data_IF_455740821009
#
_entry.id   IF_455740821009
#
_cell.length_a   1.000
_cell.length_b   1.000
_cell.length_c   1.000
_cell.angle_alpha   90.00
_cell.angle_beta   90.00
_cell.angle_gamma   90.00
#
_symmetry.space_group_name_H-M   'P 1'
#
loop_
_entity.id
_entity.type
_entity.pdbx_description
1 polymer ?
#
# COMPACT_ATOMS: atom_id res chain seq x y z
N UNK A 1 22.22 -2.94 -12.11
CA UNK A 1 20.86 -3.47 -12.32
C UNK A 1 20.46 -1.85 -13.03
N UNK A 2 19.53 -2.90 -14.08
CA UNK A 2 18.65 -1.33 -14.73
C UNK A 2 17.23 -1.70 -14.81
N UNK A 3 16.14 -0.72 -14.20
CA UNK A 3 14.81 -0.82 -13.75
C UNK A 3 14.36 -1.47 -15.38
N UNK A 4 13.25 -2.12 -14.79
CA UNK A 4 12.53 -2.26 -16.45
C UNK A 4 11.95 -1.17 -16.74
N UNK A 5 12.81 -0.42 -17.90
CA UNK A 5 11.92 0.26 -19.08
C UNK A 5 10.71 -0.39 -19.95
N UNK A 6 9.73 -0.61 -19.19
CA UNK A 6 8.54 -0.55 -20.13
C UNK A 6 8.50 0.23 -21.36
N UNK A 7 8.84 -0.29 -22.61
CA UNK A 7 8.95 0.43 -23.86
C UNK A 7 7.35 1.28 -23.83
N UNK A 8 7.67 2.64 -24.85
CA UNK A 8 6.93 3.44 -24.87
C UNK A 8 6.27 2.36 -25.63
N UNK A 9 5.21 1.90 -25.30
CA UNK A 9 3.72 1.31 -26.65
C UNK A 9 3.18 2.57 -26.94
N UNK A 10 2.63 3.04 -28.15
CA UNK A 10 2.05 4.22 -28.52
C UNK A 10 0.85 4.69 -27.87
N UNK A 11 0.94 6.03 -28.13
CA UNK A 11 0.05 6.80 -27.30
C UNK A 11 -1.20 6.90 -28.41
N UNK A 12 -2.11 5.26 -28.40
CA UNK A 12 -3.38 5.63 -27.90
C UNK A 12 -3.61 6.34 -26.54
N UNK A 13 -4.78 7.31 -26.50
CA UNK A 13 -5.24 8.14 -25.96
C UNK A 13 -6.52 7.27 -24.68
N UNK A 14 -5.96 5.94 -24.59
CA UNK A 14 -6.91 5.62 -23.66
C UNK A 14 -7.18 6.34 -22.31
N UNK A 15 -8.49 6.91 -22.43
CA UNK A 15 -8.99 8.00 -21.81
C UNK A 15 -8.83 7.32 -20.25
N UNK A 16 -8.04 7.60 -19.40
CA UNK A 16 -7.56 6.29 -18.10
C UNK A 16 -8.39 7.27 -16.99
N UNK A 17 -9.71 7.04 -17.10
CA UNK A 17 -11.36 7.48 -16.48
C UNK A 17 -11.08 6.67 -15.16
N UNK A 18 -10.71 7.37 -14.08
CA UNK A 18 -10.85 6.40 -12.60
C UNK A 18 -12.58 7.43 -11.91
N UNK A 19 -13.03 6.33 -11.21
CA UNK A 19 -14.04 6.73 -10.26
C UNK A 19 -13.56 6.67 -8.86
N UNK A 20 -14.03 8.03 -7.96
CA UNK A 20 -13.64 7.83 -6.78
C UNK A 20 -13.79 6.32 -5.52
N UNK A 21 -15.38 5.31 -6.37
CA UNK A 21 -15.58 4.53 -5.86
C UNK A 21 -14.86 3.22 -6.55
N UNK A 22 -13.89 3.11 -7.56
CA UNK A 22 -12.77 2.25 -8.19
C UNK A 22 -11.50 2.34 -6.94
N UNK A 23 -11.22 3.68 -7.02
CA UNK A 23 -9.76 4.21 -5.51
C UNK A 23 -10.07 3.49 -4.39
N UNK A 24 -11.44 4.08 -3.71
CA UNK A 24 -11.68 3.29 -2.40
C UNK A 24 -11.56 1.87 -2.49
N UNK A 25 -12.28 0.73 -3.84
CA UNK A 25 -11.70 -0.51 -3.72
C UNK A 25 -10.45 -0.56 -3.47
N UNK A 26 -9.30 0.10 -4.48
CA UNK A 26 -7.98 -0.25 -4.07
C UNK A 26 -8.03 0.24 -2.61
N UNK A 27 -8.06 1.18 -2.28
CA UNK A 27 -7.94 1.10 -1.15
C UNK A 27 -8.26 0.40 0.18
N UNK A 28 -9.03 -0.73 -0.02
CA UNK A 28 -9.86 -1.23 0.87
C UNK A 28 -9.53 -2.57 0.93
N UNK A 29 -8.76 -3.20 -0.78
CA UNK A 29 -8.12 -4.64 -0.71
C UNK A 29 -6.48 -3.96 -0.41
N UNK A 30 -5.38 -2.87 -0.75
CA UNK A 30 -4.45 -2.89 -0.14
C UNK A 30 -4.65 -2.97 1.87
N UNK A 31 -5.66 -2.42 2.34
CA UNK A 31 -5.67 -2.96 3.72
C UNK A 31 -5.88 -4.27 4.57
N UNK A 32 -6.73 -4.99 3.55
CA UNK A 32 -6.76 -6.18 3.75
C UNK A 32 -5.90 -7.38 3.22
N UNK A 33 -4.94 -6.88 2.18
CA UNK A 33 -3.35 -7.12 2.39
C UNK A 33 -2.62 -7.45 3.01
N UNK A 34 -2.61 -6.09 3.41
CA UNK A 34 -1.92 -5.54 4.74
C UNK A 34 -1.92 -6.18 5.61
N UNK A 35 -3.07 -6.40 6.30
CA UNK A 35 -3.70 -7.27 7.68
C UNK A 35 -3.57 -8.55 7.13
N UNK A 36 -3.77 -10.02 6.00
CA UNK A 36 -3.12 -10.72 5.79
C UNK A 36 -1.76 -11.05 5.73
N UNK A 37 -1.14 -10.19 4.99
CA UNK A 37 0.13 -10.76 4.74
C UNK A 37 0.82 -10.28 6.38
N UNK A 38 0.66 -9.44 7.21
CA UNK A 38 1.42 -9.48 8.36
C UNK A 38 0.56 -10.62 9.67
N UNK A 39 0.36 -11.55 8.94
CA UNK A 39 -0.43 -12.46 9.76
C UNK A 39 -0.12 -13.79 8.84
N UNK A 40 0.36 -13.76 8.10
CA UNK A 40 0.91 -15.44 6.88
C UNK A 40 2.36 -14.87 6.66
N UNK A 41 3.01 -14.10 6.26
CA UNK A 41 4.70 -13.83 6.41
C UNK A 41 5.37 -13.36 7.34
N UNK A 42 4.96 -13.93 8.38
CA UNK A 42 5.99 -13.64 10.00
C UNK A 42 6.70 -14.86 9.75
N UNK A 43 7.70 -14.86 9.25
CA UNK A 43 8.45 -16.37 9.16
C UNK A 43 9.44 -16.05 10.53
N UNK A 44 9.61 -14.95 11.47
CA UNK A 44 10.68 -14.54 12.24
C UNK A 44 10.01 -14.81 13.25
N UNK A 45 8.61 -14.81 13.43
CA UNK A 45 8.01 -15.15 14.48
C UNK A 45 7.07 -16.59 14.78
N UNK A 46 7.14 -17.26 13.59
CA UNK A 46 6.71 -18.62 13.39
C UNK A 46 7.50 -19.78 14.11
N UNK A 47 6.50 -19.60 15.24
CA UNK A 47 6.74 -21.07 16.07
C UNK A 47 7.78 -20.73 16.77
N UNK A 48 7.47 -19.60 17.13
CA UNK A 48 8.52 -18.73 18.80
C UNK A 48 8.55 -19.61 20.08
N UNK A 49 9.75 -19.41 20.40
CA UNK A 49 10.08 -20.46 21.83
C UNK A 49 9.98 -19.01 22.53
N UNK A 50 10.49 -19.67 23.96
CA UNK A 50 10.26 -19.12 25.39
C UNK A 50 11.24 -17.65 25.37
N UNK A 51 12.47 -17.64 24.31
CA UNK A 51 13.43 -16.51 24.08
C UNK A 51 12.72 -15.83 22.73
N UNK A 52 12.04 -16.00 22.33
CA UNK A 52 11.35 -14.81 20.92
C UNK A 52 11.83 -15.26 19.55
N UNK A 53 12.69 -16.50 19.74
CA UNK A 53 13.12 -17.07 18.28
C UNK A 53 12.64 -18.10 17.56
N UNK A 54 11.75 -17.65 16.52
CA UNK A 54 11.18 -18.20 15.41
C UNK A 54 12.31 -19.81 14.56
N UNK A 55 11.03 -20.30 14.66
CA UNK A 55 11.59 -22.33 13.70
C UNK A 55 12.14 -22.06 13.25
N UNK A 56 12.60 -21.46 12.11
CA UNK A 56 13.56 -21.05 11.43
C UNK A 56 15.34 -20.53 11.91
N UNK A 57 14.68 -19.70 12.97
CA UNK A 57 16.13 -19.06 13.29
C UNK A 57 16.70 -19.94 14.43
N UNK A 58 15.93 -20.84 14.69
CA UNK A 58 16.41 -21.70 15.97
C UNK A 58 17.03 -22.98 14.68
N UNK A 59 16.46 -23.22 13.90
CA UNK A 59 17.23 -24.39 12.76
C UNK A 59 18.68 -23.31 12.73
N UNK A 60 18.86 -22.61 12.45
CA UNK A 60 19.74 -21.74 11.46
C UNK A 60 20.84 -22.00 12.33
N UNK A 61 20.42 -21.35 14.24
CA UNK A 61 21.19 -21.36 15.34
C UNK A 61 21.63 -22.63 15.08
N UNK A 62 20.80 -23.84 15.64
CA UNK A 62 21.37 -25.35 15.71
C UNK A 62 22.54 -25.87 14.63
N UNK A 63 21.97 -25.32 13.32
CA UNK A 63 23.28 -25.55 11.95
C UNK A 63 24.33 -25.03 12.26
N UNK A 64 24.23 -23.65 12.33
CA UNK A 64 25.43 -23.19 13.10
C UNK A 64 26.63 -23.89 14.11
N UNK A 65 25.94 -23.98 15.36
CA UNK A 65 26.28 -24.59 16.46
C UNK A 65 27.24 -26.18 15.70
N UNK A 66 26.83 -26.72 14.88
CA UNK A 66 27.24 -27.85 14.12
C UNK A 66 28.28 -27.82 12.70
N UNK A 67 28.88 -26.58 12.98
CA UNK A 67 29.81 -25.99 11.72
C UNK A 67 29.23 -26.15 10.19
N UNK A 68 28.06 -26.05 10.08
CA UNK A 68 27.00 -25.83 8.70
C UNK A 68 26.69 -25.08 8.33
N UNK A 69 27.31 -24.44 7.24
CA UNK A 69 27.14 -23.05 6.67
C UNK A 69 25.81 -22.74 5.83
N UNK A 70 24.59 -23.89 6.15
CA UNK A 70 24.00 -23.45 5.58
C UNK A 70 23.18 -22.41 6.72
N UNK A 71 23.37 -23.01 8.15
CA UNK A 71 22.90 -22.14 8.92
C UNK A 71 22.80 -20.44 9.06
N UNK A 72 24.27 -20.10 8.65
CA UNK A 72 24.54 -18.23 8.15
C UNK A 72 23.62 -18.12 7.41
N UNK A 73 23.33 -18.70 6.24
CA UNK A 73 22.47 -18.89 4.68
C UNK A 73 20.96 -18.58 5.18
N UNK A 74 20.43 -19.19 6.51
CA UNK A 74 19.41 -19.45 6.65
C UNK A 74 19.04 -17.85 7.40
N UNK A 75 20.09 -17.81 8.24
CA UNK A 75 19.77 -16.46 9.22
C UNK A 75 19.69 -15.34 7.93
N UNK A 76 20.52 -15.24 6.89
CA UNK A 76 20.55 -14.23 6.11
C UNK A 76 18.86 -14.03 4.83
N UNK A 77 18.57 -15.77 4.92
CA UNK A 77 17.28 -15.81 4.11
C UNK A 77 16.41 -14.91 5.21
N UNK A 78 16.44 -15.04 6.09
CA UNK A 78 14.92 -14.50 7.23
C UNK A 78 15.33 -13.04 7.24
N UNK A 79 16.34 -12.65 7.39
CA UNK A 79 16.56 -11.27 7.54
C UNK A 79 16.27 -10.28 6.21
N UNK A 80 16.21 -10.57 5.02
CA UNK A 80 16.39 -10.50 3.87
C UNK A 80 14.69 -10.60 3.68
N UNK A 81 13.82 -12.23 3.89
CA UNK A 81 12.74 -11.98 3.86
C UNK A 81 11.61 -11.01 5.07
N UNK A 82 12.32 -10.74 5.90
CA UNK A 82 11.61 -9.86 6.87
C UNK A 82 11.38 -8.15 6.32
N UNK A 83 12.74 -8.09 5.71
CA UNK A 83 12.81 -6.63 5.50
C UNK A 83 11.74 -6.58 4.08
N UNK A 84 11.93 -7.63 2.93
CA UNK A 84 11.01 -7.30 2.08
C UNK A 84 9.54 -7.38 2.58
N UNK A 85 9.06 -8.10 3.23
CA UNK A 85 8.15 -8.10 3.40
C UNK A 85 6.84 -6.58 4.52
N UNK A 86 8.34 -6.31 5.68
CA UNK A 86 7.89 -4.55 5.81
C UNK A 86 7.70 -4.17 4.68
N UNK A 87 8.80 -3.94 3.62
CA UNK A 87 8.52 -2.68 2.44
C UNK A 87 7.03 -2.76 1.78
N UNK A 88 6.93 -4.14 1.72
CA UNK A 88 5.39 -4.38 0.98
C UNK A 88 4.21 -4.14 1.84
N UNK A 89 4.43 -4.34 3.46
CA UNK A 89 3.97 -3.94 4.21
C UNK A 89 3.66 -2.30 4.10
N UNK A 90 5.02 -1.80 4.44
CA UNK A 90 4.83 -0.31 4.04
C UNK A 90 4.00 0.57 2.91
N UNK A 91 4.25 -0.15 1.96
CA UNK A 91 3.55 0.15 0.68
C UNK A 91 2.24 -0.27 0.29
N UNK A 92 1.28 -1.09 0.74
CA UNK A 92 -0.04 -1.59 1.46
C UNK A 92 -0.49 -0.35 2.20
N UNK A 93 0.16 -0.23 3.24
CA UNK A 93 -0.39 1.00 4.30
C UNK A 93 -0.61 2.33 3.42
N UNK A 94 0.76 2.48 2.92
CA UNK A 94 0.72 3.97 2.31
C UNK A 94 -0.10 4.22 1.35
N UNK A 95 -0.69 3.17 0.53
CA UNK A 95 -1.66 3.14 -0.54
C UNK A 95 -2.84 3.62 0.28
N UNK A 96 -3.24 2.30 1.06
CA UNK A 96 -4.70 2.69 1.87
C UNK A 96 -5.19 3.32 2.78
N UNK A 97 -3.92 4.62 3.10
CA UNK A 97 -3.98 5.46 3.98
C UNK A 97 -3.89 7.40 3.15
N UNK A 98 -3.65 7.07 1.93
CA UNK A 98 -3.42 7.77 0.54
C UNK A 98 -4.82 7.87 0.07
N UNK A 99 -5.50 6.82 0.06
CA UNK A 99 -6.71 6.73 -0.99
C UNK A 99 -7.59 7.00 -0.20
N UNK A 100 -7.69 6.43 0.84
CA UNK A 100 -8.77 7.14 2.27
C UNK A 100 -8.79 8.62 2.28
N UNK A 101 -7.62 9.34 2.36
CA UNK A 101 -7.39 10.79 2.32
C UNK A 101 -7.92 11.13 1.22
N UNK A 102 -7.44 11.20 0.45
CA UNK A 102 -8.04 11.41 -1.37
C UNK A 102 -9.61 11.55 -1.06
N UNK A 103 -10.02 10.42 -0.81
CA UNK A 103 -11.91 10.28 -0.93
C UNK A 103 -12.53 11.57 0.48
N UNK A 104 -11.55 11.35 1.29
CA UNK A 104 -12.36 12.33 2.56
C UNK A 104 -12.04 13.72 1.64
N UNK A 105 -10.88 13.86 1.02
CA UNK A 105 -11.01 14.96 0.68
C UNK A 105 -11.90 15.40 -0.48
N UNK A 106 -11.87 14.72 -1.37
CA UNK A 106 -12.89 15.36 -2.33
C UNK A 106 -14.33 15.20 -2.08
N UNK A 107 -14.42 14.30 -1.03
CA UNK A 107 -15.74 14.74 -0.12
C UNK A 107 -16.57 15.93 0.62
N UNK A 108 -15.49 16.29 1.07
CA UNK A 108 -15.33 17.43 1.99
C UNK A 108 -15.26 19.01 0.86
N UNK A 109 -14.63 18.68 -0.36
CA UNK A 109 -14.28 19.76 -1.23
C UNK A 109 -15.95 19.36 -2.12
N UNK A 110 -16.63 18.18 -2.20
CA UNK A 110 -17.91 18.91 -3.03
C UNK A 110 -18.91 19.37 -1.70
N UNK A 111 -18.56 18.85 -0.71
CA UNK A 111 -19.92 18.94 0.47
C UNK A 111 -19.63 20.72 0.68
N UNK A 112 -18.23 21.40 0.37
CA UNK A 112 -18.01 22.94 0.60
C UNK A 112 -18.62 23.54 -0.77
N UNK A 113 -18.71 23.20 -2.54
CA UNK A 113 -19.16 23.70 -3.35
C UNK A 113 -20.73 23.56 -2.77
N UNK A 114 -21.10 22.44 -2.84
CA UNK A 114 -22.55 22.18 -2.65
C UNK A 114 -23.39 23.38 -1.61
N UNK A 115 -22.61 23.49 -0.49
CA UNK A 115 -22.89 24.70 0.49
C UNK A 115 -22.88 26.02 0.05
N UNK A 116 -21.39 26.17 -1.06
CA UNK A 116 -21.58 27.66 -1.48
C UNK A 116 -22.75 27.96 -2.59
N UNK A 117 -23.09 26.92 -3.15
CA UNK A 117 -24.43 26.84 -4.58
C UNK A 117 -25.05 27.28 -3.92
N UNK A 118 -25.61 26.72 -2.90
CA UNK A 118 -26.94 26.70 -2.06
C UNK A 118 -27.01 27.82 -1.19
N UNK A 119 -25.83 28.24 -0.20
CA UNK A 119 -25.90 30.02 -0.33
C UNK A 119 -26.35 31.47 -1.27
N UNK A 120 -26.23 30.52 -2.64
CA UNK A 120 -26.19 32.11 -3.47
C UNK A 120 -27.78 32.18 -3.62
N UNK A 121 -28.33 33.49 -3.55
CA UNK A 121 -29.30 33.63 -4.03
C UNK A 121 -29.46 34.56 -6.18
N UNK A 122 -30.65 33.16 -6.34
CA UNK A 122 -30.06 34.26 -7.63
C UNK A 122 -29.79 32.62 -8.29
N UNK A 123 -29.84 33.05 -10.20
CA UNK A 123 -29.54 31.97 -11.14
C UNK A 123 -27.83 32.19 -11.40
N UNK A 124 -27.03 31.04 -11.17
CA UNK A 124 -25.53 30.69 -11.43
C UNK A 124 -25.36 31.13 -12.96
N UNK A 125 -24.49 32.15 -13.09
CA UNK A 125 -23.63 32.33 -14.36
C UNK A 125 -23.38 30.95 -14.42
N UNK A 126 -22.43 30.63 -16.23
CA UNK A 126 -22.05 29.41 -16.19
C UNK A 126 -20.29 29.74 -16.14
N UNK A 127 -19.85 30.71 -15.84
CA UNK A 127 -18.30 31.73 -16.27
C UNK A 127 -18.10 31.42 -14.64
N UNK A 128 -19.24 31.29 -13.79
CA UNK A 128 -18.10 30.91 -12.28
C UNK A 128 -18.17 29.76 -11.90
N UNK A 129 -18.71 28.34 -12.72
CA UNK A 129 -18.64 27.44 -12.86
C UNK A 129 -17.12 26.89 -12.84
N UNK A 130 -16.33 27.80 -13.37
CA UNK A 130 -14.95 27.33 -14.27
C UNK A 130 -14.05 27.70 -12.70
N UNK A 131 -14.05 28.18 -12.05
CA UNK A 131 -13.69 28.63 -10.16
C UNK A 131 -13.71 26.72 -9.64
N UNK A 132 -14.68 26.07 -9.98
CA UNK A 132 -14.71 24.65 -9.38
C UNK A 132 -13.95 23.82 -10.12
N UNK A 133 -13.45 23.63 -11.44
CA UNK A 133 -12.98 22.53 -12.38
C UNK A 133 -11.44 23.68 -12.59
N UNK A 134 -10.54 22.55 -11.59
CA UNK A 134 -9.10 23.52 -11.18
C UNK A 134 -8.31 21.73 -11.67
#
# INVERSE_FOLDING_TARGET
MRLNQAGAAGAGDSDLVVHQDDLGAVGHEAFILHGELKKKADVAGAGVDKNGSGSTMQAAAALKSHNLGLGAELESTVEIWTSQVKHVLQACAHISNHLDYSKKLYAREDAGIAAEIRGRTGSLPVSALNDYFK
#
